data_IF_969119438113
#
_entry.id   IF_969119438113
#
_cell.length_a   1.000
_cell.length_b   1.000
_cell.length_c   1.000
_cell.angle_alpha   90.00
_cell.angle_beta   90.00
_cell.angle_gamma   90.00
#
_symmetry.space_group_name_H-M   'P 1'
#
loop_
_entity.id
_entity.type
_entity.pdbx_description
1 polymer ?
#
# COMPACT_ATOMS: atom_id res chain seq x y z
N UNK A 1 -8.10 -42.33 -31.77
CA UNK A 1 -7.44 -43.54 -30.82
C UNK A 1 -8.54 -43.70 -29.73
N UNK A 2 -9.39 -43.72 -29.82
CA UNK A 2 -10.58 -44.00 -29.52
C UNK A 2 -10.61 -45.32 -28.22
N UNK A 3 -11.07 -45.13 -27.10
CA UNK A 3 -11.10 -45.89 -25.92
C UNK A 3 -9.30 -47.17 -25.94
N UNK A 4 -8.19 -45.78 -26.38
CA UNK A 4 -7.03 -46.59 -26.14
C UNK A 4 -6.55 -46.37 -25.25
N UNK A 5 -6.20 -46.98 -24.26
CA UNK A 5 -4.75 -46.74 -23.17
C UNK A 5 -3.49 -46.86 -23.28
N UNK A 6 -2.53 -45.83 -23.33
CA UNK A 6 -1.04 -45.49 -23.41
C UNK A 6 -0.90 -45.01 -21.96
N UNK A 7 0.78 -45.94 -21.62
CA UNK A 7 1.43 -45.85 -20.00
C UNK A 7 2.57 -45.60 -20.84
N UNK A 8 3.26 -44.19 -20.29
CA UNK A 8 5.19 -44.05 -20.31
C UNK A 8 5.04 -44.36 -22.03
N UNK A 9 4.38 -43.74 -23.06
CA UNK A 9 4.61 -43.64 -24.07
C UNK A 9 5.13 -42.42 -24.50
N UNK A 10 6.17 -42.33 -25.75
CA UNK A 10 6.90 -40.97 -26.65
C UNK A 10 5.86 -40.89 -27.84
N UNK A 11 5.33 -40.22 -28.22
CA UNK A 11 4.44 -39.03 -28.75
C UNK A 11 5.74 -38.33 -29.66
N UNK A 12 6.56 -38.25 -30.60
CA UNK A 12 7.58 -37.58 -31.38
C UNK A 12 7.01 -37.58 -32.56
N UNK A 13 6.99 -35.59 -32.95
CA UNK A 13 6.46 -35.44 -34.23
C UNK A 13 5.51 -36.15 -34.98
N UNK A 14 4.60 -36.68 -34.06
CA UNK A 14 3.28 -37.27 -34.56
C UNK A 14 2.49 -36.25 -35.15
N UNK A 15 1.28 -36.38 -36.53
CA UNK A 15 0.22 -35.75 -36.67
C UNK A 15 -1.15 -36.31 -36.50
N UNK A 16 -1.27 -35.80 -35.57
CA UNK A 16 -2.58 -36.23 -35.00
C UNK A 16 -4.14 -35.45 -35.26
N UNK A 17 -3.79 -34.45 -35.97
CA UNK A 17 -4.85 -33.12 -36.00
C UNK A 17 -6.12 -33.79 -36.25
N UNK A 18 -7.50 -33.45 -35.71
CA UNK A 18 -9.02 -33.97 -35.97
C UNK A 18 -9.03 -35.24 -35.81
N UNK A 19 -8.37 -35.82 -35.08
CA UNK A 19 -7.75 -37.20 -34.85
C UNK A 19 -9.02 -37.00 -33.23
N UNK A 20 -10.30 -38.29 -33.18
CA UNK A 20 -10.97 -38.65 -31.52
C UNK A 20 -10.38 -39.11 -30.84
N UNK A 21 -10.26 -39.03 -29.49
CA UNK A 21 -9.79 -39.13 -27.98
C UNK A 21 -10.35 -39.87 -27.35
N UNK A 22 -11.82 -39.77 -27.27
CA UNK A 22 -13.09 -39.88 -26.85
C UNK A 22 -12.62 -40.87 -25.88
N UNK A 23 -12.34 -41.44 -24.66
CA UNK A 23 -12.54 -42.42 -23.69
C UNK A 23 -11.13 -42.82 -23.89
N UNK A 24 -9.53 -42.19 -24.55
CA UNK A 24 -8.43 -42.51 -24.46
C UNK A 24 -7.71 -41.99 -23.24
N UNK A 25 -6.65 -42.82 -22.93
CA UNK A 25 -5.95 -42.85 -21.58
C UNK A 25 -4.54 -42.55 -21.95
N UNK A 26 -3.74 -41.30 -20.99
CA UNK A 26 -2.20 -41.20 -21.29
C UNK A 26 -1.84 -41.12 -20.49
N UNK A 27 -1.58 -42.21 -20.24
CA UNK A 27 -0.82 -41.46 -18.37
C UNK A 27 0.57 -41.75 -18.54
N UNK A 28 1.18 -40.65 -17.87
CA UNK A 28 2.87 -40.30 -18.12
C UNK A 28 3.59 -40.48 -19.45
N UNK A 29 2.69 -39.91 -20.39
CA UNK A 29 2.90 -39.86 -21.95
C UNK A 29 3.87 -38.63 -22.21
N UNK A 30 4.50 -38.76 -23.30
CA UNK A 30 5.42 -37.52 -23.98
C UNK A 30 4.55 -37.19 -25.02
N UNK A 31 4.80 -36.20 -25.39
CA UNK A 31 3.86 -35.27 -26.43
C UNK A 31 5.37 -34.60 -27.05
N UNK A 32 5.93 -34.59 -27.86
CA UNK A 32 6.83 -33.70 -28.62
C UNK A 32 7.10 -33.46 -30.07
N UNK A 33 6.44 -32.27 -30.06
CA UNK A 33 5.94 -31.78 -31.33
C UNK A 33 4.75 -32.06 -32.30
N UNK A 34 3.84 -32.61 -31.26
CA UNK A 34 2.68 -33.29 -32.10
C UNK A 34 1.83 -32.22 -32.34
N UNK A 35 1.00 -32.50 -33.77
CA UNK A 35 -0.04 -31.52 -34.03
C UNK A 35 -1.32 -32.24 -33.26
N UNK A 36 -2.03 -31.59 -32.97
CA UNK A 36 -3.10 -31.59 -31.91
C UNK A 36 -4.38 -30.75 -32.57
N UNK A 37 -4.35 -29.79 -33.42
CA UNK A 37 -4.96 -28.88 -33.93
C UNK A 37 -6.67 -29.67 -34.22
N UNK A 38 -7.87 -29.16 -33.74
CA UNK A 38 -9.14 -29.57 -34.06
C UNK A 38 -9.30 -30.79 -33.33
N UNK A 39 -8.74 -31.48 -32.05
CA UNK A 39 -8.63 -32.92 -31.43
C UNK A 39 -9.74 -32.04 -30.74
N UNK A 40 -11.08 -33.09 -30.78
CA UNK A 40 -12.20 -33.16 -29.97
C UNK A 40 -11.70 -33.81 -28.50
N UNK A 41 -11.36 -33.19 -27.10
CA UNK A 41 -10.74 -33.81 -26.18
C UNK A 41 -11.93 -33.90 -25.21
N UNK A 42 -12.97 -33.15 -25.19
CA UNK A 42 -14.26 -33.32 -24.57
C UNK A 42 -14.78 -34.44 -23.68
N UNK A 43 -14.36 -35.19 -24.89
CA UNK A 43 -14.89 -36.89 -24.78
C UNK A 43 -13.93 -37.65 -23.68
N UNK A 44 -14.15 -37.28 -22.48
CA UNK A 44 -13.89 -38.06 -21.10
C UNK A 44 -12.11 -38.73 -21.31
N UNK A 45 -11.17 -38.17 -22.46
CA UNK A 45 -9.43 -38.40 -22.14
C UNK A 45 -8.85 -38.02 -21.00
N UNK A 46 -7.92 -39.03 -20.73
CA UNK A 46 -7.24 -38.81 -19.29
C UNK A 46 -5.66 -38.67 -19.89
N UNK A 47 -5.35 -37.28 -19.33
CA UNK A 47 -3.82 -37.16 -19.39
C UNK A 47 -2.82 -36.88 -17.98
N UNK A 48 -3.02 -37.73 -17.58
CA UNK A 48 -2.66 -37.99 -15.94
C UNK A 48 -1.38 -38.01 -16.09
N UNK A 49 -0.46 -37.07 -15.64
CA UNK A 49 1.11 -36.92 -15.69
C UNK A 49 1.75 -36.61 -17.35
N UNK A 50 0.93 -36.80 -18.42
CA UNK A 50 1.15 -36.19 -19.80
C UNK A 50 2.39 -34.84 -19.51
N UNK A 51 3.10 -35.26 -20.51
CA UNK A 51 3.96 -34.05 -21.07
C UNK A 51 3.53 -33.23 -22.52
N UNK A 52 3.33 -32.11 -22.81
CA UNK A 52 3.18 -32.06 -24.15
C UNK A 52 4.08 -30.37 -23.99
N UNK A 53 4.71 -31.24 -24.77
CA UNK A 53 6.42 -30.01 -25.43
C UNK A 53 6.29 -29.88 -26.75
N UNK A 54 6.20 -28.39 -27.14
CA UNK A 54 6.59 -27.70 -28.32
C UNK A 54 4.91 -28.08 -29.44
N UNK A 55 4.04 -28.65 -29.11
CA UNK A 55 2.79 -29.11 -29.31
C UNK A 55 1.74 -27.23 -29.80
N UNK A 56 0.97 -27.74 -30.89
CA UNK A 56 0.33 -26.86 -31.54
C UNK A 56 -1.12 -27.45 -30.55
N UNK A 57 -1.63 -26.77 -29.55
CA UNK A 57 -3.56 -27.18 -29.22
C UNK A 57 -3.85 -25.92 -28.92
N UNK A 58 -3.80 -24.90 -30.31
CA UNK A 58 -5.21 -23.76 -30.37
C UNK A 58 -5.70 -24.46 -30.52
N UNK A 59 -7.24 -24.13 -30.03
CA UNK A 59 -8.66 -24.17 -30.08
C UNK A 59 -8.85 -25.50 -29.70
N UNK A 60 -7.98 -26.79 -29.01
CA UNK A 60 -8.41 -27.71 -28.38
C UNK A 60 -9.14 -27.71 -27.03
N UNK A 61 -10.31 -27.87 -26.72
CA UNK A 61 -10.58 -27.80 -25.20
C UNK A 61 -10.23 -28.64 -24.36
N UNK A 62 -9.42 -28.37 -23.00
CA UNK A 62 -8.79 -29.03 -21.81
C UNK A 62 -9.72 -29.41 -20.66
N UNK A 63 -10.87 -28.79 -20.95
CA UNK A 63 -11.94 -28.83 -19.48
C UNK A 63 -12.42 -30.00 -19.24
N UNK A 64 -12.27 -31.34 -19.37
CA UNK A 64 -12.59 -32.63 -19.63
C UNK A 64 -10.84 -33.40 -18.78
N UNK A 65 -9.76 -32.73 -19.30
CA UNK A 65 -8.61 -33.62 -18.97
C UNK A 65 -8.33 -33.24 -17.58
N UNK A 66 -8.50 -34.66 -16.95
CA UNK A 66 -8.47 -34.79 -15.53
C UNK A 66 -6.86 -35.25 -15.45
N UNK A 67 -6.00 -34.82 -14.01
CA UNK A 67 -4.81 -35.33 -14.13
C UNK A 67 -4.52 -33.97 -13.76
N UNK A 68 -2.99 -33.98 -13.98
CA UNK A 68 -1.90 -32.75 -14.23
C UNK A 68 -1.33 -33.00 -15.73
N UNK A 69 -1.58 -31.97 -15.81
CA UNK A 69 -0.86 -31.14 -17.33
C UNK A 69 0.52 -30.63 -17.07
N UNK A 70 1.54 -31.33 -18.07
CA UNK A 70 2.91 -30.38 -17.96
C UNK A 70 3.21 -29.93 -19.05
N UNK A 71 3.14 -28.77 -19.43
CA UNK A 71 3.44 -27.85 -20.32
C UNK A 71 5.07 -27.53 -20.50
N UNK A 72 5.87 -27.43 -21.68
CA UNK A 72 6.77 -27.06 -21.45
C UNK A 72 7.56 -26.98 -23.00
N UNK A 73 8.32 -25.71 -22.84
CA UNK A 73 8.82 -25.19 -24.24
C UNK A 73 7.70 -24.72 -25.57
N UNK A 74 8.13 -23.81 -26.68
CA UNK A 74 7.10 -22.70 -27.51
C UNK A 74 5.97 -23.59 -27.52
N UNK A 75 5.02 -23.52 -26.73
CA UNK A 75 3.22 -24.12 -26.76
C UNK A 75 2.35 -22.62 -27.46
N UNK A 76 1.65 -22.97 -28.30
CA UNK A 76 0.86 -21.98 -28.50
C UNK A 76 -1.06 -22.26 -27.58
N UNK A 77 -0.91 -21.46 -26.89
CA UNK A 77 -2.12 -21.68 -25.86
C UNK A 77 -3.31 -20.67 -26.00
N UNK A 78 -2.93 -20.00 -26.72
CA UNK A 78 -4.20 -18.61 -27.18
C UNK A 78 -5.22 -19.14 -27.14
N UNK A 79 -5.81 -18.28 -26.59
CA UNK A 79 -8.27 -18.29 -26.94
C UNK A 79 -8.15 -20.04 -25.66
N UNK A 80 -7.30 -20.62 -25.12
CA UNK A 80 -7.55 -21.42 -24.11
C UNK A 80 -8.25 -21.59 -22.96
N UNK A 81 -9.19 -22.58 -22.44
CA UNK A 81 -9.78 -22.50 -21.46
C UNK A 81 -9.08 -23.58 -20.20
N UNK A 82 -8.21 -22.91 -19.46
CA UNK A 82 -7.18 -24.07 -18.68
C UNK A 82 -7.94 -23.88 -17.24
N UNK A 83 -9.08 -23.77 -17.21
CA UNK A 83 -10.17 -23.59 -15.82
C UNK A 83 -10.17 -25.15 -15.40
N UNK A 84 -10.06 -25.84 -14.32
CA UNK A 84 -9.57 -27.33 -13.50
C UNK A 84 -8.78 -27.61 -14.08
N UNK A 85 -7.76 -27.78 -14.88
CA UNK A 85 -6.36 -28.13 -14.99
C UNK A 85 -5.19 -28.09 -13.93
N UNK A 86 -4.81 -28.88 -13.23
CA UNK A 86 -3.41 -28.67 -12.90
C UNK A 86 -2.38 -28.81 -13.70
N UNK A 87 -1.67 -27.47 -13.56
CA UNK A 87 -0.72 -27.01 -14.70
C UNK A 87 0.68 -27.44 -13.54
N UNK A 88 0.55 -27.76 -12.50
CA UNK A 88 1.88 -28.04 -12.13
C UNK A 88 3.44 -27.59 -12.25
N UNK A 89 4.31 -27.77 -12.51
CA UNK A 89 5.59 -27.06 -12.80
C UNK A 89 6.01 -26.97 -14.01
N UNK A 90 4.55 -26.41 -14.85
CA UNK A 90 4.75 -26.10 -16.20
C UNK A 90 5.86 -24.87 -16.17
N UNK A 91 6.34 -25.33 -17.53
CA UNK A 91 7.24 -23.94 -18.19
C UNK A 91 6.45 -23.40 -19.25
N UNK A 92 6.00 -21.92 -18.97
CA UNK A 92 5.38 -21.13 -19.86
C UNK A 92 6.39 -20.20 -20.78
N UNK A 93 8.17 -20.41 -20.52
CA UNK A 93 8.85 -19.76 -21.33
C UNK A 93 8.54 -19.58 -22.53
N UNK A 94 8.21 -18.16 -23.02
CA UNK A 94 8.11 -18.07 -24.44
C UNK A 94 6.85 -18.49 -24.85
N UNK A 95 5.80 -19.13 -24.22
CA UNK A 95 4.72 -19.66 -24.52
C UNK A 95 3.46 -18.26 -24.79
N UNK A 96 3.03 -18.36 -25.95
CA UNK A 96 1.54 -17.69 -26.01
C UNK A 96 0.38 -17.93 -25.78
N UNK A 97 -0.18 -17.04 -24.26
CA UNK A 97 -0.99 -17.25 -23.79
C UNK A 97 -2.61 -16.77 -23.88
N UNK A 98 -2.48 -15.35 -25.23
CA UNK A 98 -3.41 -14.75 -24.96
C UNK A 98 -5.01 -15.07 -25.23
N UNK A 99 -5.57 -14.39 -24.55
CA UNK A 99 -7.04 -14.33 -24.48
C UNK A 99 -7.37 -16.02 -23.83
N UNK A 100 -5.99 -16.49 -22.76
CA UNK A 100 -6.08 -17.89 -22.25
C UNK A 100 -7.24 -17.58 -21.00
N UNK A 101 -7.98 -18.46 -20.36
CA UNK A 101 -8.63 -18.37 -19.30
C UNK A 101 -7.55 -19.36 -18.03
N UNK A 102 -7.34 -18.68 -16.61
CA UNK A 102 -6.89 -19.10 -15.99
C UNK A 102 -7.47 -18.80 -14.61
N UNK A 103 -8.79 -18.58 -14.33
CA UNK A 103 -9.58 -18.09 -13.29
C UNK A 103 -9.35 -19.22 -12.38
N UNK A 104 -9.04 -18.16 -11.48
CA UNK A 104 -9.18 -19.62 -9.66
C UNK A 104 -7.74 -20.60 -10.23
N UNK A 105 -6.75 -20.42 -10.97
CA UNK A 105 -6.09 -21.14 -11.19
C UNK A 105 -4.51 -21.22 -9.44
N UNK A 106 -4.00 -21.92 -9.11
CA UNK A 106 -2.63 -21.67 -8.23
C UNK A 106 -1.79 -22.08 -9.28
N UNK A 107 -0.55 -20.41 -9.94
CA UNK A 107 0.14 -20.54 -10.60
C UNK A 107 1.46 -20.57 -10.09
N UNK A 108 1.74 -20.55 -8.65
CA UNK A 108 3.02 -20.14 -7.91
C UNK A 108 4.02 -20.86 -8.48
N UNK A 109 3.46 -22.44 -9.08
CA UNK A 109 4.61 -23.36 -9.57
C UNK A 109 5.33 -23.03 -10.54
N UNK A 110 4.35 -22.87 -11.71
CA UNK A 110 4.58 -22.28 -12.63
C UNK A 110 6.05 -21.53 -13.18
N UNK A 111 6.69 -21.86 -13.99
CA UNK A 111 7.61 -21.06 -14.22
C UNK A 111 7.97 -20.32 -14.98
N UNK A 112 8.41 -19.48 -15.56
CA UNK A 112 8.28 -19.03 -17.23
C UNK A 112 7.04 -17.87 -17.59
N UNK A 113 6.37 -17.34 -16.94
CA UNK A 113 5.02 -16.76 -16.76
C UNK A 113 5.57 -15.35 -17.06
N UNK A 114 6.96 -14.78 -16.51
CA UNK A 114 7.88 -13.52 -17.06
C UNK A 114 7.95 -13.44 -17.97
N UNK A 115 8.04 -14.54 -19.40
CA UNK A 115 7.98 -14.45 -20.82
C UNK A 115 6.90 -14.48 -21.32
N UNK A 116 5.87 -14.93 -20.92
CA UNK A 116 4.98 -15.79 -21.57
C UNK A 116 4.12 -14.55 -21.78
N UNK A 117 3.03 -14.17 -23.13
CA UNK A 117 2.57 -13.32 -23.79
C UNK A 117 0.86 -13.12 -23.26
N UNK A 118 1.14 -12.46 -21.96
CA UNK A 118 -0.54 -12.39 -21.32
C UNK A 118 -1.49 -11.69 -21.63
N UNK A 119 -1.22 -10.99 -22.65
CA UNK A 119 -2.26 -9.60 -23.10
C UNK A 119 -3.88 -10.41 -23.19
N UNK A 120 -4.78 -9.72 -22.28
CA UNK A 120 -5.53 -9.90 -22.28
C UNK A 120 -5.90 -11.55 -21.20
N UNK A 121 -5.20 -12.28 -21.05
CA UNK A 121 -5.48 -13.16 -20.20
C UNK A 121 -6.27 -12.89 -18.53
N UNK A 122 -7.42 -14.07 -19.01
CA UNK A 122 -8.65 -13.90 -17.92
C UNK A 122 -7.57 -14.65 -16.36
N UNK A 123 -7.31 -13.71 -15.45
CA UNK A 123 -6.09 -14.33 -14.62
C UNK A 123 -7.23 -14.45 -13.03
N UNK A 124 -8.91 -14.14 -12.84
CA UNK A 124 -9.60 -13.79 -11.98
C UNK A 124 -9.92 -15.05 -11.15
N UNK A 125 -9.47 -14.59 -9.73
CA UNK A 125 -8.91 -15.28 -8.40
C UNK A 125 -7.91 -16.62 -8.43
N UNK A 126 -7.03 -15.98 -9.63
CA UNK A 126 -4.92 -16.83 -9.51
C UNK A 126 -4.56 -16.80 -8.60
N UNK A 127 -3.97 -17.40 -7.91
CA UNK A 127 -2.75 -17.37 -7.14
C UNK A 127 -1.49 -16.76 -7.62
N UNK A 128 -0.84 -15.92 -8.08
CA UNK A 128 0.62 -15.67 -8.58
C UNK A 128 1.36 -15.55 -7.67
N UNK A 129 2.66 -16.10 -7.52
CA UNK A 129 3.77 -15.84 -6.71
C UNK A 129 4.91 -15.57 -7.78
N UNK A 130 4.64 -15.10 -8.84
CA UNK A 130 5.78 -14.87 -10.14
C UNK A 130 6.75 -13.72 -9.84
N UNK A 131 7.79 -13.78 -10.66
CA UNK A 131 8.61 -12.20 -11.17
C UNK A 131 7.53 -12.23 -12.72
N UNK A 132 7.29 -11.10 -12.88
CA UNK A 132 6.95 -10.15 -14.08
C UNK A 132 7.03 -9.00 -14.32
N UNK A 133 8.34 -8.54 -13.60
CA UNK A 133 8.91 -7.70 -13.77
C UNK A 133 9.16 -7.21 -15.28
N UNK A 134 8.74 -5.47 -15.75
CA UNK A 134 8.62 -5.12 -16.49
C UNK A 134 7.77 -5.88 -17.90
N UNK A 135 6.90 -6.33 -17.42
CA UNK A 135 5.81 -7.32 -18.53
C UNK A 135 4.89 -5.86 -19.09
N UNK A 136 4.34 -6.14 -20.16
CA UNK A 136 3.11 -5.50 -20.51
C UNK A 136 1.94 -6.79 -20.34
N UNK A 137 1.31 -6.04 -19.37
CA UNK A 137 -0.01 -6.47 -18.91
C UNK A 137 -1.24 -5.52 -19.27
N UNK A 138 -1.10 -4.40 -20.23
CA UNK A 138 -2.00 -3.38 -20.73
C UNK A 138 -3.31 -4.52 -20.35
N UNK A 139 -4.37 -3.57 -19.67
CA UNK A 139 -6.00 -3.59 -19.59
C UNK A 139 -6.39 -5.38 -19.15
N UNK A 140 -5.32 -5.95 -18.74
CA UNK A 140 -5.37 -7.34 -17.83
C UNK A 140 -6.61 -7.14 -16.46
N UNK A 141 -7.31 -8.63 -16.58
CA UNK A 141 -8.18 -8.87 -15.87
C UNK A 141 -8.00 -9.69 -14.55
N UNK A 142 -7.52 -9.14 -13.79
CA UNK A 142 -6.94 -9.39 -12.31
C UNK A 142 -7.72 -9.68 -11.32
N UNK A 143 -9.65 -9.33 -11.71
CA UNK A 143 -9.94 -9.48 -10.74
C UNK A 143 -10.06 -10.42 -9.47
N UNK A 144 -9.79 -10.24 -8.55
CA UNK A 144 -9.98 -11.23 -7.12
C UNK A 144 -8.52 -11.86 -7.32
N UNK A 145 -7.61 -11.75 -7.77
CA UNK A 145 -6.37 -12.47 -7.78
C UNK A 145 -5.92 -12.18 -6.71
N UNK A 146 -4.56 -13.29 -6.08
CA UNK A 146 -4.15 -12.88 -4.89
C UNK A 146 -2.77 -13.14 -5.70
N UNK A 147 -2.02 -12.46 -5.82
CA UNK A 147 -0.64 -11.87 -6.11
C UNK A 147 0.51 -11.51 -4.67
N UNK A 148 0.03 -11.71 -3.93
CA UNK A 148 0.84 -12.33 -2.52
C UNK A 148 2.78 -12.30 -2.84
N UNK A 149 3.58 -11.64 -2.79
CA UNK A 149 5.28 -11.69 -3.26
C UNK A 149 5.25 -11.81 -4.82
N UNK A 150 4.07 -11.22 -5.12
CA UNK A 150 4.99 -11.36 -6.93
C UNK A 150 5.61 -9.81 -6.92
N UNK A 151 6.58 -9.78 -7.85
CA UNK A 151 7.51 -8.84 -8.30
C UNK A 151 7.04 -8.19 -10.03
N UNK A 152 6.36 -7.23 -9.68
CA UNK A 152 5.84 -6.81 -10.72
C UNK A 152 6.26 -4.93 -10.97
N UNK A 153 7.73 -5.23 -10.97
CA UNK A 153 8.31 -3.96 -10.68
C UNK A 153 8.90 -3.86 -12.59
N UNK A 154 8.41 -1.94 -12.58
CA UNK A 154 8.24 -1.46 -13.93
C UNK A 154 6.99 -2.11 -14.77
N UNK A 155 6.37 -3.02 -14.44
CA UNK A 155 4.96 -3.65 -15.43
C UNK A 155 3.79 -2.47 -15.73
N UNK A 156 3.71 -2.96 -17.13
CA UNK A 156 2.61 -1.75 -17.77
C UNK A 156 1.36 -2.36 -17.26
N UNK A 157 0.83 -2.12 -15.92
CA UNK A 157 -0.62 -2.55 -15.70
C UNK A 157 -1.31 -1.45 -16.04
N UNK A 158 -1.50 -0.61 -17.20
CA UNK A 158 -2.38 0.47 -17.43
C UNK A 158 -3.66 -0.30 -18.27
N UNK A 159 -4.81 0.38 -17.70
CA UNK A 159 -6.45 -0.33 -18.06
C UNK A 159 -6.59 -1.19 -17.09
N UNK A 160 -5.55 -1.70 -16.38
CA UNK A 160 -5.88 -2.85 -15.71
C UNK A 160 -7.05 -3.25 -14.92
N UNK A 161 -7.84 -4.08 -14.83
CA UNK A 161 -9.06 -4.47 -13.48
C UNK A 161 -8.15 -5.03 -12.54
N UNK A 162 -8.35 -4.34 -11.28
CA UNK A 162 -7.47 -5.10 -9.97
C UNK A 162 -8.28 -5.41 -8.79
N UNK A 163 -9.74 -5.27 -9.30
CA UNK A 163 -11.05 -5.05 -8.18
C UNK A 163 -10.55 -6.38 -7.16
N UNK A 164 -11.18 -5.79 -6.06
CA UNK A 164 -11.08 -7.04 -5.18
C UNK A 164 -9.77 -8.00 -5.22
N UNK A 165 -8.77 -8.11 -5.35
CA UNK A 165 -7.22 -8.30 -5.30
C UNK A 165 -6.61 -8.27 -3.83
N UNK A 166 -5.61 -9.57 -3.56
CA UNK A 166 -5.27 -9.18 -2.52
C UNK A 166 -3.80 -9.44 -2.70
N UNK A 167 -2.89 -7.69 -2.45
CA UNK A 167 -2.05 -7.85 -2.23
C UNK A 167 -0.80 -7.57 -0.91
N UNK A 168 0.08 -8.74 -0.63
CA UNK A 168 0.84 -8.45 0.47
C UNK A 168 2.04 -8.98 -0.30
N UNK A 169 3.16 -8.15 0.24
CA UNK A 169 4.63 -8.24 -0.19
C UNK A 169 5.04 -8.22 -1.79
N UNK A 170 3.86 -7.19 -2.19
CA UNK A 170 3.86 -7.08 -3.66
C UNK A 170 4.61 -5.98 -3.81
N UNK A 171 6.11 -5.86 -5.24
CA UNK A 171 6.68 -5.20 -5.30
C UNK A 171 6.65 -4.15 -6.93
N UNK A 172 5.32 -3.38 -6.73
CA UNK A 172 4.79 -2.34 -7.79
C UNK A 172 5.78 -0.84 -8.28
N UNK A 173 6.47 -1.35 -7.62
CA UNK A 173 7.89 -0.31 -7.74
C UNK A 173 7.93 0.46 -9.24
N UNK A 174 7.90 1.64 -10.10
CA UNK A 174 8.25 1.99 -11.21
C UNK A 174 7.12 1.19 -12.58
N UNK A 175 6.07 0.43 -11.41
CA UNK A 175 4.94 -0.38 -12.59
C UNK A 175 3.93 1.16 -13.15
N UNK A 176 3.73 1.12 -13.83
CA UNK A 176 2.21 1.70 -14.89
C UNK A 176 1.33 1.49 -14.54
N UNK A 177 0.65 2.22 -13.67
CA UNK A 177 -1.02 2.04 -13.22
C UNK A 177 -2.10 3.18 -13.74
N UNK A 178 -1.31 3.67 -15.01
CA UNK A 178 -2.23 4.44 -15.56
C UNK A 178 -3.75 4.11 -15.81
N UNK A 179 -4.91 4.72 -15.58
CA UNK A 179 -6.27 4.34 -15.82
C UNK A 179 -6.53 2.54 -15.42
N UNK A 180 -5.67 2.16 -14.32
CA UNK A 180 -6.07 0.79 -13.68
C UNK A 180 -7.46 1.21 -12.56
N UNK A 181 -7.94 0.06 -12.41
CA UNK A 181 -8.77 0.16 -11.43
C UNK A 181 -9.07 -0.71 -10.21
N UNK A 182 -8.94 -0.63 -8.82
CA UNK A 182 -8.18 -1.02 -7.72
C UNK A 182 -9.42 -0.87 -6.87
N UNK A 183 -10.37 -0.79 -7.15
CA UNK A 183 -11.53 -0.95 -5.78
C UNK A 183 -11.57 -2.21 -4.93
N UNK A 184 -11.78 -1.79 -3.84
CA UNK A 184 -11.72 -3.05 -2.87
C UNK A 184 -10.62 -3.97 -2.55
N UNK A 185 -9.28 -3.00 -3.32
CA UNK A 185 -8.14 -3.83 -2.87
C UNK A 185 -7.40 -3.49 -1.31
N UNK A 186 -6.66 -4.71 -0.86
CA UNK A 186 -6.37 -4.37 0.75
C UNK A 186 -5.02 -4.81 0.12
N UNK A 187 -3.83 -3.72 0.46
CA UNK A 187 -2.42 -3.53 0.51
C UNK A 187 -1.73 -3.47 1.51
N UNK A 188 -0.79 -4.70 1.87
CA UNK A 188 -0.06 -4.90 2.91
C UNK A 188 1.25 -5.00 2.61
N UNK A 189 2.15 -4.41 3.25
CA UNK A 189 3.85 -4.76 2.28
C UNK A 189 4.24 -4.09 1.43
N UNK A 190 3.54 -3.37 0.65
CA UNK A 190 3.64 -3.59 -0.95
C UNK A 190 4.56 -2.15 -1.11
N UNK A 191 5.50 -2.31 -2.33
CA UNK A 191 6.29 -0.86 -2.75
C UNK A 191 5.64 -0.79 -3.63
N UNK A 192 5.11 0.53 -3.78
CA UNK A 192 4.63 0.91 -4.98
C UNK A 192 5.59 2.58 -5.40
N UNK A 193 6.75 2.65 -5.15
CA UNK A 193 7.34 3.92 -5.10
C UNK A 193 7.56 4.00 -6.72
N UNK A 194 7.46 5.41 -7.16
CA UNK A 194 7.50 5.71 -7.96
C UNK A 194 6.36 5.72 -9.39
N UNK A 195 6.11 4.20 -9.18
CA UNK A 195 4.83 4.08 -10.31
C UNK A 195 3.51 5.02 -10.28
N UNK A 196 3.16 4.97 -11.65
CA UNK A 196 2.50 6.08 -12.20
C UNK A 196 0.89 5.82 -11.80
N UNK A 197 0.27 5.86 -10.22
CA UNK A 197 -0.58 5.41 -9.53
C UNK A 197 -1.49 7.28 -9.07
N UNK A 198 -1.06 8.21 -9.73
CA UNK A 198 -1.51 9.87 -9.53
C UNK A 198 -2.54 10.20 -10.09
N UNK A 199 -3.73 9.49 -11.21
CA UNK A 199 -4.89 10.41 -11.71
C UNK A 199 -5.83 10.19 -10.67
N UNK A 200 -6.81 10.42 -10.69
CA UNK A 200 -7.85 10.73 -9.91
C UNK A 200 -8.43 9.43 -9.18
N UNK A 201 -9.19 8.96 -8.10
CA UNK A 201 -9.57 7.94 -7.58
C UNK A 201 -8.71 6.59 -8.00
N UNK A 202 -7.72 6.48 -8.32
CA UNK A 202 -7.19 5.54 -8.05
C UNK A 202 -6.28 4.79 -6.53
N UNK A 203 -6.58 5.23 -5.95
CA UNK A 203 -6.53 4.96 -4.10
C UNK A 203 -7.74 5.07 -3.58
N UNK A 204 -9.25 5.18 -4.03
CA UNK A 204 -9.79 5.69 -2.91
C UNK A 204 -10.36 4.84 -2.11
N UNK A 205 -10.78 5.01 -1.56
CA UNK A 205 -11.60 3.80 -0.28
C UNK A 205 -10.65 2.80 -0.44
N UNK A 206 -9.51 2.53 -0.52
CA UNK A 206 -8.94 1.61 -0.42
C UNK A 206 -8.10 1.37 1.48
N UNK A 207 -7.30 0.11 2.15
CA UNK A 207 -6.72 -0.15 2.75
C UNK A 207 -5.27 -0.45 2.48
N UNK A 208 -4.08 0.64 2.43
CA UNK A 208 -2.57 0.80 2.54
C UNK A 208 -1.87 0.35 4.16
N UNK A 209 -1.65 -0.71 4.13
CA UNK A 209 -0.80 -1.24 5.80
C UNK A 209 0.95 -1.02 5.17
N UNK A 210 1.73 -0.22 5.85
CA UNK A 210 3.58 -0.80 6.06
C UNK A 210 3.38 -0.81 4.78
N UNK A 211 2.99 0.28 3.72
CA UNK A 211 3.20 0.07 2.04
C UNK A 211 4.41 1.40 2.06
N UNK A 212 4.86 1.43 0.45
CA UNK A 212 5.97 2.27 0.51
C UNK A 212 5.59 2.55 -0.88
N UNK A 213 5.16 3.96 -0.70
CA UNK A 213 5.24 4.98 -1.67
C UNK A 213 5.93 6.25 -1.87
N UNK A 214 6.90 6.16 -1.71
CA UNK A 214 8.02 6.89 -1.49
C UNK A 214 8.16 7.51 -3.09
N UNK A 215 8.25 8.43 -3.64
CA UNK A 215 8.81 9.49 -4.64
C UNK A 215 7.62 9.02 -5.09
N UNK A 216 6.15 8.73 -5.16
CA UNK A 216 4.80 8.65 -5.85
C UNK A 216 4.46 10.31 -6.14
N UNK A 217 3.93 10.39 -7.42
CA UNK A 217 3.01 11.70 -7.48
C UNK A 217 1.26 11.32 -7.76
N UNK A 218 0.67 11.94 -6.76
CA UNK A 218 -0.69 12.26 -6.31
C UNK A 218 -1.07 13.38 -6.46
N UNK A 219 -2.48 13.12 -7.23
CA UNK A 219 -3.22 14.17 -7.53
C UNK A 219 -4.63 14.14 -7.44
N UNK A 220 -5.03 14.70 -7.18
CA UNK A 220 -6.94 15.48 -6.79
C UNK A 220 -7.39 14.26 -5.82
N UNK A 221 -8.34 13.68 -6.05
CA UNK A 221 -9.53 12.93 -4.98
C UNK A 221 -8.63 11.49 -4.76
N UNK A 222 -7.57 11.23 -5.24
CA UNK A 222 -6.56 9.84 -5.35
C UNK A 222 -6.88 8.97 -3.81
N UNK A 223 -6.97 9.77 -2.85
CA UNK A 223 -6.80 9.56 -1.39
C UNK A 223 -7.79 9.61 -0.59
N UNK A 224 -9.33 10.04 -0.91
CA UNK A 224 -10.18 10.22 -0.39
C UNK A 224 -10.77 8.99 0.20
N UNK A 225 -11.27 8.59 1.58
CA UNK A 225 -11.55 7.65 2.55
C UNK A 225 -11.33 6.75 2.29
N UNK A 226 -9.97 6.62 2.15
CA UNK A 226 -8.41 5.61 2.28
C UNK A 226 -8.25 5.52 3.86
N UNK A 227 -7.43 4.27 4.00
CA UNK A 227 -6.56 4.07 5.25
C UNK A 227 -5.18 3.71 4.73
N UNK A 228 -4.39 4.91 5.55
CA UNK A 228 -3.02 4.37 5.98
C UNK A 228 -2.59 4.76 6.88
N UNK A 229 -1.70 3.37 7.12
CA UNK A 229 -1.33 2.59 8.75
C UNK A 229 0.12 2.41 7.89
N UNK A 230 0.84 3.11 8.61
CA UNK A 230 2.56 2.93 8.87
C UNK A 230 3.26 2.71 7.08
N UNK A 231 2.55 3.86 6.54
CA UNK A 231 3.12 3.81 5.40
C UNK A 231 4.15 5.25 5.02
N UNK A 232 5.16 4.73 4.49
CA UNK A 232 6.05 5.66 3.73
C UNK A 232 5.62 6.66 2.67
N UNK A 233 5.16 7.66 2.61
CA UNK A 233 4.89 9.04 1.65
C UNK A 233 6.28 9.72 1.02
N UNK A 234 7.67 9.65 1.85
CA UNK A 234 8.78 10.12 1.57
C UNK A 234 9.17 10.25 0.37
N UNK A 235 9.68 11.85 -0.22
CA UNK A 235 9.64 12.39 -1.50
C UNK A 235 8.39 12.27 -2.81
N UNK A 236 7.24 12.03 -1.54
CA UNK A 236 6.24 12.00 -2.65
C UNK A 236 5.67 13.48 -3.43
N UNK A 237 5.19 13.94 -4.32
CA UNK A 237 4.79 14.93 -4.57
C UNK A 237 2.81 14.65 -4.63
N UNK A 238 1.83 15.61 -3.63
CA UNK A 238 1.04 15.56 -3.74
C UNK A 238 0.18 16.84 -4.20
N UNK A 239 -0.36 17.06 -5.02
CA UNK A 239 -0.91 18.50 -5.50
C UNK A 239 -2.62 18.16 -5.61
N UNK A 240 -2.91 19.08 -5.27
CA UNK A 240 -4.33 19.21 -4.44
C UNK A 240 -5.04 17.97 -4.44
N UNK A 241 -4.52 16.86 -3.39
CA UNK A 241 -4.49 15.79 -3.07
C UNK A 241 -5.81 15.86 -1.71
N UNK A 242 -7.03 14.79 -1.84
CA UNK A 242 -8.18 14.99 -1.36
C UNK A 242 -8.03 13.78 -0.19
N UNK A 243 -8.04 14.45 1.36
CA UNK A 243 -7.69 13.93 2.39
C UNK A 243 -9.24 13.28 2.88
N UNK A 244 -10.27 14.02 2.65
CA UNK A 244 -11.68 14.07 3.27
C UNK A 244 -11.86 12.52 3.41
N UNK A 245 -12.15 12.41 4.73
CA UNK A 245 -12.46 10.99 5.35
C UNK A 245 -10.94 10.06 5.24
N UNK A 246 -10.11 10.18 4.82
CA UNK A 246 -8.36 9.35 4.86
C UNK A 246 -8.15 8.95 6.55
N UNK A 247 -7.82 8.19 6.76
CA UNK A 247 -7.70 7.73 7.95
C UNK A 247 -5.89 7.62 7.95
N UNK A 248 -5.64 8.47 9.23
CA UNK A 248 -4.03 8.42 8.68
C UNK A 248 -3.39 7.62 10.44
N UNK A 249 -2.44 6.92 10.13
CA UNK A 249 -1.60 6.54 11.68
C UNK A 249 -0.60 6.04 10.92
N UNK A 250 0.24 6.84 12.10
CA UNK A 250 2.01 6.83 11.81
C UNK A 250 2.65 6.74 10.58
N UNK A 251 2.69 7.74 9.63
CA UNK A 251 2.74 8.39 8.44
C UNK A 251 4.43 9.08 8.38
N UNK A 252 5.11 8.70 7.63
CA UNK A 252 6.49 9.26 7.00
C UNK A 252 6.18 10.41 5.77
N UNK A 253 6.03 11.37 6.02
CA UNK A 253 6.05 12.24 4.90
C UNK A 253 7.59 13.24 4.63
N UNK A 254 8.65 12.26 5.30
CA UNK A 254 9.52 12.99 5.09
C UNK A 254 9.94 13.75 3.73
N UNK A 255 10.54 14.93 3.54
CA UNK A 255 10.63 15.55 2.34
C UNK A 255 9.92 15.29 1.10
N UNK A 256 8.63 15.14 1.56
CA UNK A 256 7.28 15.32 0.45
C UNK A 256 6.56 16.53 0.43
N UNK A 257 6.56 16.97 -0.79
CA UNK A 257 5.62 18.20 -1.29
C UNK A 257 4.35 18.17 -1.03
N UNK A 258 3.22 18.75 -0.19
CA UNK A 258 1.90 18.72 -0.43
C UNK A 258 1.32 20.00 -0.92
N UNK A 259 1.05 20.76 -1.83
CA UNK A 259 0.49 21.49 -2.47
C UNK A 259 -1.11 21.07 -2.18
N UNK A 260 -1.57 22.50 -1.87
CA UNK A 260 -3.08 22.70 -1.67
C UNK A 260 -4.15 21.71 -1.52
N UNK A 261 -3.41 20.95 -0.53
CA UNK A 261 -4.04 19.32 0.48
C UNK A 261 -5.33 20.18 0.78
N UNK A 262 -6.83 18.70 0.75
CA UNK A 262 -7.59 19.10 0.75
C UNK A 262 -8.17 18.32 1.96
N UNK A 263 -8.91 18.40 3.07
CA UNK A 263 -10.11 18.01 4.33
C UNK A 263 -8.72 17.30 4.89
N UNK A 264 -7.92 17.99 5.40
CA UNK A 264 -6.67 18.25 6.56
C UNK A 264 -7.60 18.72 8.00
N UNK A 265 -7.08 17.27 8.45
CA UNK A 265 -7.77 17.73 10.03
C UNK A 265 -7.04 17.78 11.14
N UNK A 266 -7.54 17.47 12.02
CA UNK A 266 -6.61 17.79 13.69
C UNK A 266 -5.42 16.52 13.96
N UNK A 267 -5.81 15.76 13.14
CA UNK A 267 -5.54 14.17 13.11
C UNK A 267 -4.74 13.76 12.38
N UNK A 268 -4.34 14.51 11.30
CA UNK A 268 -4.17 13.78 9.81
C UNK A 268 -2.18 13.61 9.88
N UNK A 269 -1.85 14.36 10.67
CA UNK A 269 -0.34 14.40 10.60
C UNK A 269 0.17 13.45 12.23
N UNK A 270 -1.09 12.98 13.24
CA UNK A 270 -0.85 12.34 14.52
C UNK A 270 0.70 11.40 14.17
N UNK A 271 1.67 11.31 15.00
CA UNK A 271 2.27 10.15 14.57
C UNK A 271 3.34 10.64 13.20
N UNK A 272 3.42 11.08 12.95
CA UNK A 272 3.74 11.66 11.28
C UNK A 272 5.40 11.70 11.73
N UNK A 273 6.01 11.46 10.82
CA UNK A 273 7.64 12.31 10.30
C UNK A 273 7.61 13.31 9.66
N UNK A 274 7.70 14.84 9.70
CA UNK A 274 7.52 15.95 8.79
C UNK A 274 8.73 16.38 8.36
N UNK A 275 10.19 15.64 8.40
CA UNK A 275 11.74 16.33 8.40
C UNK A 275 11.40 16.50 7.02
N UNK A 276 11.85 17.91 6.17
CA UNK A 276 12.34 18.23 5.28
C UNK A 276 10.39 18.37 4.43
N UNK A 277 9.31 18.63 4.93
CA UNK A 277 8.49 18.60 4.04
C UNK A 277 7.80 20.12 3.69
N UNK A 278 7.54 19.85 2.93
CA UNK A 278 6.93 21.33 2.11
C UNK A 278 5.66 21.29 1.60
N UNK A 279 4.84 22.30 2.56
CA UNK A 279 3.22 22.64 2.41
C UNK A 279 3.40 23.80 1.61
N UNK A 280 2.58 23.81 0.55
CA UNK A 280 2.20 24.89 0.01
C UNK A 280 0.71 25.46 -0.61
N UNK A 281 0.51 26.33 -0.53
CA UNK A 281 -1.01 26.84 0.44
C UNK A 281 -1.98 25.55 0.85
N UNK A 282 -1.23 25.57 2.04
CA UNK A 282 -2.22 24.15 2.83
C UNK A 282 -2.83 24.69 3.65
N UNK A 283 -4.29 24.31 4.49
CA UNK A 283 -4.94 25.12 5.39
C UNK A 283 -4.78 23.68 6.56
N UNK A 284 -3.72 24.62 7.21
CA UNK A 284 -3.05 24.10 8.68
C UNK A 284 -3.89 24.51 9.46
N UNK A 285 -4.99 25.21 9.77
CA UNK A 285 -5.83 26.00 10.79
C UNK A 285 -6.04 25.05 12.20
N UNK A 286 -6.49 24.01 11.66
CA UNK A 286 -6.99 22.91 12.67
C UNK A 286 -5.67 21.53 12.92
N UNK A 287 -4.66 21.99 12.24
CA UNK A 287 -3.95 20.88 12.86
C UNK A 287 -3.18 21.12 14.14
N UNK A 288 -2.81 19.63 15.05
CA UNK A 288 -2.24 20.07 16.40
C UNK A 288 -0.91 19.65 15.64
N UNK A 289 0.27 20.80 16.49
CA UNK A 289 1.80 20.73 16.38
C UNK A 289 2.40 21.00 17.24
N UNK A 290 2.05 20.80 18.47
CA UNK A 290 3.29 21.02 19.35
C UNK A 290 3.44 19.22 19.58
N UNK A 291 4.99 19.38 19.76
CA UNK A 291 6.04 18.26 20.38
C UNK A 291 6.20 17.28 18.95
N UNK A 292 6.26 18.03 17.46
CA UNK A 292 6.66 17.57 16.29
C UNK A 292 7.82 17.95 16.05
N UNK A 293 8.60 16.87 15.38
CA UNK A 293 10.03 17.47 14.76
C UNK A 293 9.50 18.15 13.09
N UNK A 294 9.69 19.67 13.22
CA UNK A 294 9.25 20.32 11.85
C UNK A 294 10.92 20.86 10.97
N UNK A 295 11.65 19.91 11.72
CA UNK A 295 13.32 20.13 10.89
C UNK A 295 13.65 20.30 9.01
N UNK A 296 13.82 21.64 8.81
CA UNK A 296 13.85 21.58 7.03
C UNK A 296 12.68 21.62 6.80
N UNK A 297 11.08 22.08 7.19
CA UNK A 297 10.00 21.90 6.93
C UNK A 297 9.51 23.36 6.41
N UNK A 298 8.90 23.72 4.77
CA UNK A 298 8.75 24.99 4.89
C UNK A 298 6.93 24.64 4.36
N UNK A 299 6.52 26.05 5.01
CA UNK A 299 4.99 26.19 5.04
C UNK A 299 4.80 27.95 3.86
N UNK A 300 5.25 27.91 2.45
CA UNK A 300 4.89 28.83 1.79
C UNK A 300 3.37 28.78 1.83
N UNK A 301 2.65 29.81 1.83
CA UNK A 301 1.21 30.24 1.65
C UNK A 301 -0.12 29.70 2.83
N UNK A 302 0.94 28.90 3.68
CA UNK A 302 -0.48 27.65 4.13
C UNK A 302 -0.75 28.73 5.76
N UNK A 303 -2.50 28.47 5.77
CA UNK A 303 -2.94 28.92 6.88
C UNK A 303 -3.15 28.23 8.19
N UNK A 304 -1.76 29.04 8.75
CA UNK A 304 -0.97 28.42 9.87
C UNK A 304 -2.42 28.30 10.98
N UNK A 305 -2.27 27.28 12.09
CA UNK A 305 -3.17 27.07 13.35
C UNK A 305 -2.21 28.47 14.30
N UNK A 306 -2.86 29.43 15.31
CA UNK A 306 -2.14 29.90 16.32
C UNK A 306 -1.50 29.42 16.99
N UNK A 307 -1.83 28.32 16.86
CA UNK A 307 -0.69 26.90 18.37
C UNK A 307 0.65 26.54 17.31
N UNK A 308 0.86 27.00 16.22
CA UNK A 308 1.87 26.57 15.52
C UNK A 308 2.81 27.29 15.55
N UNK A 309 3.72 26.52 16.50
CA UNK A 309 5.20 27.55 17.28
C UNK A 309 6.22 26.49 16.26
N UNK A 310 7.27 27.05 15.86
CA UNK A 310 8.09 26.54 15.47
C UNK A 310 9.32 27.39 16.57
N UNK A 311 10.07 26.45 16.89
CA UNK A 311 10.96 26.67 17.48
C UNK A 311 12.77 27.54 17.13
N UNK A 312 13.64 27.92 18.26
CA UNK A 312 14.13 28.37 17.20
C UNK A 312 15.46 27.19 16.90
N UNK A 313 15.20 26.40 17.65
CA UNK A 313 16.48 25.02 17.04
C UNK A 313 16.10 24.44 15.77
N UNK A 314 14.60 24.66 15.33
CA UNK A 314 14.03 23.54 14.14
C UNK A 314 13.81 25.23 12.98
N UNK A 315 13.95 26.37 13.74
CA UNK A 315 13.99 27.27 12.54
C UNK A 315 15.66 27.43 12.28
N UNK A 316 16.85 27.48 12.98
CA UNK A 316 17.78 27.22 12.64
C UNK A 316 18.32 25.69 11.53
N UNK A 317 17.58 24.76 12.02
CA UNK A 317 17.74 23.89 11.28
C UNK A 317 17.01 23.47 9.62
N UNK A 318 16.30 25.00 9.23
CA UNK A 318 15.79 25.41 8.21
C UNK A 318 14.33 25.03 8.00
N UNK A 319 13.59 25.05 8.91
CA UNK A 319 12.43 25.17 9.37
C UNK A 319 12.58 26.72 8.71
N UNK A 320 10.90 26.68 7.77
CA UNK A 320 10.77 27.87 7.52
C UNK A 320 8.99 28.47 6.94
N UNK A 321 8.70 29.77 7.59
CA UNK A 321 7.62 30.32 7.30
C UNK A 321 7.72 31.01 6.44
N UNK A 322 7.02 31.51 5.04
CA UNK A 322 7.63 32.36 4.07
C UNK A 322 7.45 33.98 4.75
N UNK A 323 8.18 34.47 4.40
CA UNK A 323 8.40 36.18 4.86
C UNK A 323 7.19 37.12 4.94
N UNK A 324 5.91 36.52 4.61
CA UNK A 324 4.94 37.78 4.98
C UNK A 324 3.70 37.39 6.15
N UNK A 325 4.00 36.52 6.89
CA UNK A 325 2.88 36.37 7.35
C UNK A 325 3.48 36.45 9.12
N UNK A 326 5.17 36.53 9.40
CA UNK A 326 5.98 35.96 10.21
C UNK A 326 5.73 38.00 10.75
N UNK A 327 5.75 38.40 9.99
CA UNK A 327 6.02 40.00 10.80
C UNK A 327 4.89 40.59 11.66
N UNK A 328 4.00 39.59 11.83
CA UNK A 328 2.52 40.43 11.81
C UNK A 328 2.37 39.58 13.69
N UNK A 329 2.28 38.21 13.35
CA UNK A 329 1.79 37.68 14.38
C UNK A 329 3.56 37.22 15.46
N UNK A 330 4.10 37.04 15.07
CA UNK A 330 5.36 36.88 15.99
C UNK A 330 5.65 37.96 16.55
N UNK A 331 5.44 39.19 15.69
CA UNK A 331 5.78 40.65 16.52
C UNK A 331 4.86 40.89 17.75
N UNK A 332 3.03 40.19 17.80
CA UNK A 332 2.39 40.47 18.57
C UNK A 332 2.87 39.67 19.82
N UNK A 333 3.36 37.93 19.29
CA UNK A 333 3.50 37.54 20.06
C UNK A 333 4.62 37.44 21.62
N UNK A 334 5.38 37.60 20.96
CA UNK A 334 6.26 38.21 21.21
C UNK A 334 6.42 39.54 22.02
N UNK A 335 5.87 40.69 21.59
CA UNK A 335 5.09 41.56 22.45
C UNK A 335 4.46 41.25 23.25
N UNK A 336 3.71 40.52 23.31
CA UNK A 336 2.68 39.84 24.56
C UNK A 336 3.56 39.27 25.38
N UNK A 337 4.17 38.49 25.16
CA UNK A 337 5.26 37.80 26.55
C UNK A 337 5.73 38.74 26.85
N UNK A 338 6.94 39.41 25.97
CA UNK A 338 7.69 40.75 26.48
C UNK A 338 6.59 41.56 28.26
N UNK A 339 5.88 42.02 27.65
CA UNK A 339 4.42 42.30 28.15
C UNK A 339 4.29 41.41 29.84
N UNK A 340 4.01 40.43 29.35
CA UNK A 340 3.85 39.65 30.48
C UNK A 340 5.35 39.67 31.05
N UNK A 341 5.99 38.90 30.75
CA UNK A 341 7.50 39.56 31.46
C UNK A 341 7.96 40.26 32.35
N UNK A 342 7.69 41.51 32.06
CA UNK A 342 7.59 42.85 32.57
C UNK A 342 6.53 43.51 33.11
N UNK A 343 5.42 42.56 33.25
CA UNK A 343 4.21 42.81 34.30
C UNK A 343 4.65 42.24 36.15
N UNK A 344 5.76 40.95 35.40
CA UNK A 344 5.88 39.82 36.60
C UNK A 344 7.24 40.43 37.22
N UNK A 345 8.23 41.33 36.81
CA UNK A 345 9.05 41.26 37.03
C UNK A 345 9.30 42.98 37.71
N UNK A 346 7.78 43.81 37.28
CA UNK A 346 7.49 45.19 37.91
C UNK A 346 6.83 44.60 39.35
N UNK A 347 5.94 43.79 39.54
CA UNK A 347 5.61 43.08 40.33
C UNK A 347 6.26 42.76 41.53
N UNK A 348 7.29 41.95 40.92
CA UNK A 348 8.20 41.77 42.30
C UNK A 348 9.34 43.02 42.91
N UNK A 349 9.34 44.29 41.89
CA UNK A 349 10.50 45.52 42.66
C UNK A 349 9.16 46.46 43.63
N UNK A 350 7.97 46.06 43.76
CA UNK A 350 7.12 46.68 44.71
C UNK A 350 7.31 46.11 46.26
N UNK A 351 8.49 45.38 46.39
CA UNK A 351 8.24 45.07 47.30
C UNK A 351 9.67 44.98 48.52
N UNK A 352 10.22 45.88 49.34
CA UNK A 352 11.24 46.01 49.49
C UNK A 352 11.92 44.95 50.65
N UNK A 353 13.51 44.36 50.70
CA UNK A 353 13.34 43.14 51.05
C UNK A 353 14.36 43.45 52.42
N UNK A 354 13.40 42.96 53.65
CA UNK A 354 14.16 42.50 54.69
C UNK A 354 14.60 41.13 55.34
N UNK A 355 15.52 40.78 55.82
CA UNK A 355 16.22 39.20 55.91
C UNK A 355 15.74 38.73 56.94
N UNK A 356 14.55 39.10 57.70
CA UNK A 356 14.40 38.68 59.17
C UNK A 356 13.43 37.72 59.06
N UNK A 357 12.54 38.20 58.20
CA UNK A 357 11.10 37.27 57.73
C UNK A 357 10.90 35.93 57.28
N UNK A 358 11.84 35.73 56.32
CA UNK A 358 12.27 34.19 55.76
C UNK A 358 11.96 32.64 56.36
N UNK A 359 12.84 33.24 57.40
CA UNK A 359 13.24 31.65 57.93
C UNK A 359 11.64 31.40 59.13
N UNK A 360 10.73 32.30 59.38
CA UNK A 360 9.58 32.68 60.25
C UNK A 360 8.59 32.18 58.94
N UNK A 361 8.19 33.00 57.61
CA UNK A 361 7.62 32.69 56.93
C UNK A 361 7.83 31.02 56.38
N UNK A 362 9.08 30.67 56.02
CA UNK A 362 8.99 29.11 54.81
C UNK A 362 9.04 28.26 56.63
N UNK A 363 8.63 28.68 57.88
CA UNK A 363 8.31 27.81 59.10
C UNK A 363 6.95 27.45 58.62
N UNK A 364 6.26 28.51 58.35
CA UNK A 364 4.58 28.53 58.42
C UNK A 364 4.13 28.48 57.37
N UNK A 365 4.61 28.41 55.95
CA UNK A 365 4.29 28.03 54.54
C UNK A 365 4.61 26.24 54.84
N UNK A 366 5.81 25.85 55.30
CA UNK A 366 5.82 24.46 55.66
C UNK A 366 4.34 23.68 56.22
N UNK A 367 4.94 24.31 57.37
CA UNK A 367 3.21 23.86 58.92
C UNK A 367 1.80 23.66 57.55
N UNK A 368 1.60 25.43 57.10
CA UNK A 368 0.52 25.34 55.64
C UNK A 368 0.52 24.19 54.77
N UNK A 369 1.43 23.71 54.04
CA UNK A 369 1.28 23.06 53.15
C UNK A 369 1.48 21.86 53.65
N UNK A 370 1.59 21.21 54.51
CA UNK A 370 1.57 19.81 55.25
C UNK A 370 0.52 19.96 56.05
N UNK A 371 -0.30 20.33 56.67
CA UNK A 371 -1.51 20.39 56.69
C UNK A 371 -2.92 20.80 55.33
N UNK A 372 -2.50 21.16 54.63
CA UNK A 372 -2.99 20.90 53.31
C UNK A 372 -2.75 19.77 52.70
N UNK A 373 -2.07 19.53 53.04
CA UNK A 373 -1.62 17.91 52.48
C UNK A 373 -2.48 16.97 52.27
N UNK A 374 -2.44 16.84 53.93
CA UNK A 374 -3.42 15.96 54.78
C UNK A 374 -5.04 15.94 54.91
N UNK A 375 -5.34 17.35 54.77
CA UNK A 375 -6.81 17.29 54.44
C UNK A 375 -7.61 17.53 52.83
N UNK A 376 -6.51 17.39 51.83
CA UNK A 376 -6.94 17.79 50.61
C UNK A 376 -6.87 16.28 49.66
N UNK A 377 -5.98 15.88 49.83
CA UNK A 377 -4.98 15.10 49.08
C UNK A 377 -4.87 13.85 49.17
N UNK A 378 -5.00 13.33 50.53
CA UNK A 378 -5.04 12.32 51.24
C UNK A 378 -6.13 11.47 50.94
N UNK A 379 -7.63 12.06 51.12
CA UNK A 379 -8.87 11.60 51.01
C UNK A 379 -9.45 10.86 48.91
N UNK A 380 -8.21 12.15 48.38
CA UNK A 380 -8.43 12.08 47.03
C UNK A 380 -7.91 10.91 46.66
N UNK A 381 -6.42 10.38 47.32
CA UNK A 381 -5.85 9.20 46.69
C UNK A 381 -6.16 8.13 47.64
N UNK A 382 -6.85 8.04 48.75
CA UNK A 382 -7.31 6.82 49.26
C UNK A 382 -9.01 6.55 48.21
N UNK A 383 -9.54 7.52 47.66
CA UNK A 383 -10.56 7.50 46.65
C UNK A 383 -9.95 6.58 45.25
N UNK A 384 -9.05 7.20 44.63
CA UNK A 384 -8.20 6.64 43.52
C UNK A 384 -8.01 5.47 43.77
N UNK A 385 -7.05 5.16 44.88
CA UNK A 385 -6.66 3.65 44.86
C UNK A 385 -8.34 2.43 45.57
N UNK A 386 -9.16 2.91 46.02
CA UNK A 386 -9.87 2.07 45.99
C UNK A 386 -10.88 1.78 44.43
N UNK A 387 -11.27 3.01 43.64
CA UNK A 387 -11.34 3.16 42.42
C UNK A 387 -10.89 2.16 41.51
N UNK A 388 -9.61 2.07 41.95
CA UNK A 388 -8.27 1.23 40.78
C UNK A 388 -8.32 -0.18 41.60
N UNK A 389 -8.78 -0.27 43.17
CA UNK A 389 -9.16 -1.50 42.94
C UNK A 389 -10.56 -2.13 42.72
N UNK A 390 -11.60 -1.41 42.53
CA UNK A 390 -12.81 -1.63 41.21
C UNK A 390 -12.49 -2.30 40.41
N UNK A 391 -11.24 -1.49 39.69
CA UNK A 391 -11.32 -2.26 38.13
C UNK A 391 -11.76 -0.97 37.25
N UNK A 392 -12.58 0.47 38.03
CA UNK A 392 -12.96 1.54 37.00
C UNK A 392 -11.28 2.19 36.70
N UNK A 393 -11.44 2.66 35.22
CA UNK A 393 -10.42 3.31 34.64
C UNK A 393 -10.88 5.24 34.81
#
# INVERSE_FOLDING_TARGET
MEGASFAGCTFDRCYMDTSSFSGASFRDCSFVCVGLTGVDLNSSAEFSGATLQGCDIAGVSLKSVKGRLTLSGPCALDEMDLTGIDLGTSDFSGVSVQNTVFSKRNLTRVTGLCTAQLMQADLRGATLGCDLKGRDLHGIDLTGATLTGSDLEGTNLSGATLTDCVFSSVNLKDANLEGATLSGVCMRNCVISRSTIGKAETLKDMSLTECSLQSVELEGDCLAGTWLIKCDLSHAKMDHVNFSNTQMDTIDYSHATLTSPIGINQHAFQDATLTGVTFVDANLSSVRTLGRDYNGASFPGCQLSPDLYLDQRQVERGASIVQGEICREQRNHQTYITQMYQRHQNAYKQYPYNRTSRAQQQQNERARLDANFQDTLRPLQEEMERLLAEGKR
#
